data_IF_827930198186
#
_entry.id   IF_827930198186
#
_cell.length_a   1.000
_cell.length_b   1.000
_cell.length_c   1.000
_cell.angle_alpha   90.00
_cell.angle_beta   90.00
_cell.angle_gamma   90.00
#
_symmetry.space_group_name_H-M   'P 1'
#
loop_
_entity.id
_entity.type
_entity.pdbx_description
1 polymer ?
#
# COMPACT_ATOMS: atom_id res chain seq x y z
N UNK A 1 15.31 18.34 -14.34
CA UNK A 1 14.48 17.25 -14.24
C UNK A 1 13.99 17.04 -12.62
N UNK A 2 14.16 17.84 -11.97
CA UNK A 2 13.53 17.52 -10.30
C UNK A 2 12.99 18.34 -9.70
N UNK A 3 12.40 19.83 -10.38
CA UNK A 3 11.03 20.17 -9.40
C UNK A 3 9.78 19.79 -9.73
N UNK A 4 9.49 19.19 -11.35
CA UNK A 4 8.53 17.99 -11.16
C UNK A 4 8.12 17.00 -10.31
N UNK A 5 9.07 16.55 -9.39
CA UNK A 5 9.08 15.52 -8.91
C UNK A 5 9.05 15.97 -7.09
N UNK A 6 9.94 17.38 -6.67
CA UNK A 6 9.57 18.08 -5.73
C UNK A 6 8.40 18.64 -5.41
N UNK A 7 7.42 19.04 -6.52
CA UNK A 7 6.03 19.79 -6.01
C UNK A 7 5.49 18.30 -5.89
N UNK A 8 5.76 16.94 -6.85
CA UNK A 8 4.43 16.63 -6.73
C UNK A 8 4.78 15.71 -5.32
N UNK A 9 5.87 15.30 -4.66
CA UNK A 9 5.72 14.76 -3.09
C UNK A 9 5.57 15.64 -2.13
N UNK A 10 5.43 17.04 -2.00
CA UNK A 10 4.93 18.11 -1.43
C UNK A 10 3.73 18.27 -1.43
N UNK A 11 3.01 18.18 -2.86
CA UNK A 11 1.65 18.00 -3.25
C UNK A 11 0.92 16.50 -2.68
N UNK A 12 1.85 15.79 -2.89
CA UNK A 12 1.54 14.46 -2.53
C UNK A 12 1.25 14.39 -0.75
N UNK A 13 2.25 14.65 0.04
CA UNK A 13 2.28 14.96 1.41
C UNK A 13 1.50 15.54 2.09
N UNK A 14 1.42 16.59 1.33
CA UNK A 14 0.06 17.16 2.04
C UNK A 14 -1.69 16.56 1.66
N UNK A 15 -1.84 16.55 0.54
CA UNK A 15 -2.93 15.38 0.42
C UNK A 15 -3.31 14.51 1.40
N UNK A 16 -2.19 13.13 1.59
CA UNK A 16 -2.04 12.42 2.38
C UNK A 16 -2.41 12.75 4.17
N UNK A 17 -1.83 14.20 4.08
CA UNK A 17 -2.03 14.83 6.32
C UNK A 17 -3.92 14.73 6.02
N UNK A 18 -4.36 15.58 4.92
CA UNK A 18 -5.36 16.21 5.13
C UNK A 18 -6.47 14.94 4.47
N UNK A 19 -6.42 13.93 4.00
CA UNK A 19 -7.13 12.61 3.88
C UNK A 19 -6.85 11.47 4.26
N UNK A 20 -7.33 11.57 5.67
CA UNK A 20 -7.29 10.41 6.88
C UNK A 20 -7.57 9.02 5.97
N UNK A 21 -6.90 8.32 6.66
CA UNK A 21 -7.07 6.98 5.93
C UNK A 21 -8.94 6.34 5.96
N UNK A 22 -9.32 5.38 5.53
CA UNK A 22 -10.52 5.16 5.00
C UNK A 22 -10.64 3.90 6.27
N UNK A 23 -11.61 4.04 7.34
CA UNK A 23 -12.08 3.49 7.56
C UNK A 23 -13.05 2.01 7.33
N UNK A 24 -13.95 2.96 6.78
CA UNK A 24 -15.38 2.45 6.08
C UNK A 24 -15.52 1.68 5.00
N UNK A 25 -15.98 0.45 4.77
CA UNK A 25 -16.13 -0.16 3.28
C UNK A 25 -16.21 0.98 2.30
N UNK A 26 -15.79 0.73 1.01
CA UNK A 26 -16.79 2.00 -0.22
C UNK A 26 -16.33 1.13 -1.71
N UNK A 27 -16.08 -0.33 -1.62
CA UNK A 27 -15.48 -1.28 -2.73
C UNK A 27 -15.80 -1.70 -3.49
N UNK A 28 -16.88 -1.39 -3.12
CA UNK A 28 -18.40 -2.19 -4.17
C UNK A 28 -18.93 -0.48 -5.17
N UNK A 29 -18.93 0.28 -3.96
CA UNK A 29 -19.17 1.52 -5.08
C UNK A 29 -18.59 2.67 -5.80
N UNK A 30 -17.59 2.64 -4.85
CA UNK A 30 -16.29 3.63 -5.22
C UNK A 30 -15.14 3.20 -5.59
N UNK A 31 -14.55 2.24 -5.43
CA UNK A 31 -13.56 1.09 -6.50
C UNK A 31 -12.39 1.35 -4.82
N UNK A 32 -13.06 1.79 -3.99
CA UNK A 32 -11.87 2.18 -2.91
C UNK A 32 -12.05 1.19 -1.53
N UNK A 33 -10.69 1.04 -0.92
CA UNK A 33 -10.35 -0.21 0.02
C UNK A 33 -10.21 1.05 1.25
N UNK A 34 -10.57 0.91 2.37
CA UNK A 34 -10.51 0.67 3.79
C UNK A 34 -8.76 0.05 4.39
N UNK A 35 -8.65 0.71 5.48
CA UNK A 35 -7.39 0.16 5.79
C UNK A 35 -7.71 -1.45 6.15
N UNK A 36 -8.16 -1.86 7.02
CA UNK A 36 -8.86 -3.41 7.30
C UNK A 36 -8.82 -4.35 6.45
N UNK A 37 -9.80 -3.94 4.97
CA UNK A 37 -9.92 -4.22 3.82
C UNK A 37 -8.44 -4.60 2.95
N UNK A 38 -7.71 -3.60 3.26
CA UNK A 38 -6.34 -3.36 2.18
C UNK A 38 -5.37 -4.66 3.17
N UNK A 39 -5.35 -4.52 4.20
CA UNK A 39 -4.65 -6.28 5.00
C UNK A 39 -5.25 -7.16 5.06
N UNK A 40 -6.68 -7.48 5.13
CA UNK A 40 -7.40 -8.91 4.75
C UNK A 40 -7.06 -8.72 3.32
N UNK A 41 -7.06 -8.02 2.08
CA UNK A 41 -6.61 -8.26 0.89
C UNK A 41 -5.29 -9.00 0.27
N UNK A 42 -4.23 -8.38 1.36
CA UNK A 42 -3.34 -8.48 1.42
C UNK A 42 -2.89 -9.62 1.67
N UNK A 43 -3.18 -10.23 3.16
CA UNK A 43 -3.18 -11.47 3.55
C UNK A 43 -3.50 -12.34 2.81
N UNK A 44 -4.94 -12.43 2.13
CA UNK A 44 -5.49 -13.26 0.87
C UNK A 44 -4.33 -13.76 -0.19
N UNK A 45 -3.86 -12.65 -0.45
CA UNK A 45 -2.93 -12.55 -1.77
C UNK A 45 -1.38 -13.73 -1.66
N UNK A 46 -1.29 -13.00 -0.84
CA UNK A 46 0.21 -13.67 0.17
C UNK A 46 -0.09 -15.17 0.65
N UNK A 47 -0.99 -15.44 0.79
CA UNK A 47 -1.54 -16.79 1.04
C UNK A 47 -1.82 -17.70 -0.40
N UNK A 48 -2.45 -17.10 -1.19
CA UNK A 48 -2.83 -17.41 -2.50
C UNK A 48 -1.64 -17.46 -3.42
N UNK A 49 -0.86 -16.42 -3.28
CA UNK A 49 0.44 -16.15 -4.40
C UNK A 49 1.46 -16.30 -3.58
N UNK A 50 2.47 -17.30 -3.36
CA UNK A 50 3.65 -17.14 -2.62
C UNK A 50 4.89 -16.14 -2.89
N UNK A 51 4.82 -15.73 -4.00
CA UNK A 51 5.82 -14.76 -4.61
C UNK A 51 5.76 -13.78 -3.99
N UNK A 52 4.00 -13.20 -3.22
CA UNK A 52 4.30 -11.77 -2.75
C UNK A 52 4.36 -12.38 -1.09
N UNK A 53 4.86 -11.16 -0.65
CA UNK A 53 5.18 -10.80 1.20
C UNK A 53 4.99 -9.80 1.34
N UNK A 54 4.51 -9.31 2.85
CA UNK A 54 4.47 -8.26 3.57
C UNK A 54 5.77 -7.58 3.68
N UNK A 55 5.91 -6.58 3.64
CA UNK A 55 7.10 -5.71 4.23
C UNK A 55 6.59 -4.39 5.24
N UNK A 56 7.85 -4.43 5.80
CA UNK A 56 7.76 -3.25 6.95
C UNK A 56 8.47 -1.78 6.42
N UNK A 57 9.11 -2.18 5.30
CA UNK A 57 9.92 -1.24 5.07
C UNK A 57 10.88 -0.30 6.02
N UNK A 58 11.34 1.36 6.02
CA UNK A 58 12.16 2.23 6.02
C UNK A 58 11.44 2.07 7.59
N UNK A 59 11.11 2.60 8.68
CA UNK A 59 10.84 2.65 10.11
C UNK A 59 10.68 4.39 9.90
N UNK A 60 10.94 5.24 9.29
CA UNK A 60 10.98 6.73 8.95
C UNK A 60 9.92 7.14 7.97
N UNK A 61 9.33 5.73 7.52
CA UNK A 61 8.46 5.96 5.96
C UNK A 61 7.10 5.64 6.56
N UNK A 62 7.11 4.27 7.48
CA UNK A 62 5.99 3.63 8.20
C UNK A 62 4.56 4.59 8.41
N UNK A 63 3.64 4.12 7.57
CA UNK A 63 2.76 4.86 7.92
C UNK A 63 1.85 4.05 9.36
N UNK A 64 1.48 5.25 10.63
CA UNK A 64 1.17 4.65 11.92
C UNK A 64 -0.09 4.01 11.81
N UNK A 65 -1.11 4.24 10.43
CA UNK A 65 -2.43 3.68 10.34
C UNK A 65 -2.39 2.11 9.86
N UNK A 66 -1.01 1.89 9.61
CA UNK A 66 -0.89 0.49 9.23
C UNK A 66 -0.07 -0.46 10.50
N UNK A 67 0.02 -1.47 10.11
CA UNK A 67 0.74 -2.62 11.06
C UNK A 67 1.69 -2.66 10.47
N UNK A 68 2.89 -2.38 11.82
CA UNK A 68 4.49 -2.20 11.49
C UNK A 68 5.32 -2.92 10.58
N UNK A 69 4.53 -4.43 10.63
CA UNK A 69 5.14 -4.90 9.54
C UNK A 69 4.15 -5.75 8.04
N UNK A 70 3.17 -5.28 8.12
CA UNK A 70 1.95 -4.80 6.77
C UNK A 70 2.32 -3.39 6.19
N UNK A 71 3.15 -3.05 6.08
CA UNK A 71 3.08 -1.42 5.35
C UNK A 71 3.22 -1.41 3.72
N UNK A 72 3.62 -2.56 3.06
CA UNK A 72 3.69 -2.84 1.56
C UNK A 72 3.72 -4.07 0.83
N UNK A 73 2.98 -5.01 0.38
CA UNK A 73 3.48 -5.80 -0.60
C UNK A 73 4.48 -5.72 -1.67
N UNK A 74 4.85 -6.85 -1.54
CA UNK A 74 6.43 -7.20 -2.90
C UNK A 74 6.69 -8.14 -3.00
N UNK A 75 6.87 -8.12 -4.55
CA UNK A 75 7.10 -9.55 -5.08
C UNK A 75 8.53 -9.24 -5.78
N UNK A 76 9.37 -10.24 -5.04
CA UNK A 76 11.12 -9.95 -5.61
C UNK A 76 11.05 -10.79 -6.79
N UNK A 77 11.57 -10.98 -7.93
CA UNK A 77 11.33 -11.18 -9.26
C UNK A 77 10.33 -11.82 -9.95
N UNK A 78 9.52 -11.17 -10.79
CA UNK A 78 8.53 -11.31 -11.55
C UNK A 78 9.19 -12.83 -12.21
N UNK A 79 8.82 -14.01 -11.70
CA UNK A 79 8.60 -15.11 -12.60
C UNK A 79 7.25 -15.06 -13.19
N UNK A 80 8.25 -14.80 -14.47
CA UNK A 80 7.62 -15.66 -15.69
C UNK A 80 7.09 -16.90 -15.12
N UNK A 81 6.03 -17.28 -14.73
CA UNK A 81 5.13 -18.30 -15.32
C UNK A 81 5.30 -18.61 -17.07
N UNK A 82 6.53 -19.00 -17.31
CA UNK A 82 6.49 -19.48 -18.79
C UNK A 82 5.94 -20.63 -18.13
N UNK A 83 4.38 -21.05 -18.84
CA UNK A 83 3.88 -22.09 -19.48
C UNK A 83 3.73 -21.86 -20.90
#
# INVERSE_FOLDING_TARGET
MQVKKTVYELYKGTVERVTGARTVSAFLEKGVLSVPEFILAGDNLVAKCPTWSWEAGDPSKRKSYLPADKQFLVTRNGMLLLN
#
